data_IF_165436309151
#
_entry.id   IF_165436309151
#
_cell.length_a   1.000
_cell.length_b   1.000
_cell.length_c   1.000
_cell.angle_alpha   90.00
_cell.angle_beta   90.00
_cell.angle_gamma   90.00
#
_symmetry.space_group_name_H-M   'P 1'
#
loop_
_entity.id
_entity.type
_entity.pdbx_description
1 polymer ?
#
# COMPACT_ATOMS: atom_id res chain seq x y z
N UNK A 1 -13.80 -0.65 16.66
CA UNK A 1 -12.63 -0.14 15.82
C UNK A 1 -12.13 0.02 14.64
N UNK A 2 -13.63 -0.98 13.98
CA UNK A 2 -13.58 -0.94 12.59
C UNK A 2 -14.24 0.22 12.03
N UNK A 3 -15.24 1.05 12.44
CA UNK A 3 -15.87 2.16 11.70
C UNK A 3 -14.85 3.83 11.39
N UNK A 4 -14.08 3.58 12.82
CA UNK A 4 -12.79 4.71 12.20
C UNK A 4 -12.35 4.54 11.44
N UNK A 5 -11.70 3.05 10.73
CA UNK A 5 -10.58 3.16 9.70
C UNK A 5 -11.84 3.26 8.38
N UNK A 6 -12.82 2.63 8.29
CA UNK A 6 -13.39 2.91 7.02
C UNK A 6 -13.92 4.17 6.72
N UNK A 7 -14.05 5.09 7.89
CA UNK A 7 -14.14 6.71 7.63
C UNK A 7 -12.91 7.27 7.50
N UNK A 8 -12.33 7.01 8.07
CA UNK A 8 -10.53 7.56 7.66
C UNK A 8 -10.21 6.86 6.24
N UNK A 9 -10.51 6.07 5.37
CA UNK A 9 -10.51 5.51 4.39
C UNK A 9 -10.93 6.44 2.77
N UNK A 10 -12.53 6.34 3.51
CA UNK A 10 -13.38 6.93 2.52
C UNK A 10 -13.23 8.40 2.83
N UNK A 11 -12.60 9.23 3.95
CA UNK A 11 -12.24 11.00 3.80
C UNK A 11 -11.17 10.70 2.65
N UNK A 12 -10.20 10.20 3.29
CA UNK A 12 -8.87 10.25 2.56
C UNK A 12 -7.86 9.89 1.23
N UNK A 13 -9.13 8.50 1.00
CA UNK A 13 -8.70 7.86 0.04
C UNK A 13 -9.22 8.03 -0.83
N UNK A 14 -10.84 8.56 -1.25
CA UNK A 14 -11.99 8.66 -1.52
C UNK A 14 -11.14 9.30 -3.28
N UNK A 15 -10.67 10.02 -3.22
CA UNK A 15 -9.89 11.43 -4.21
C UNK A 15 -8.51 10.21 -5.13
N UNK A 16 -8.57 9.06 -4.69
CA UNK A 16 -7.63 8.22 -5.13
C UNK A 16 -7.58 7.00 -5.66
N UNK A 17 -8.11 6.34 -4.97
CA UNK A 17 -8.95 4.91 -4.92
C UNK A 17 -10.49 5.01 -5.47
N UNK A 18 -10.47 3.86 -6.61
CA UNK A 18 -12.29 3.73 -7.25
C UNK A 18 -12.91 3.60 -6.22
N UNK A 19 -14.43 3.66 -5.95
CA UNK A 19 -15.57 3.52 -5.15
C UNK A 19 -15.40 2.48 -4.57
N UNK A 20 -15.58 1.25 -5.38
CA UNK A 20 -16.15 0.18 -5.73
C UNK A 20 -14.85 -0.32 -4.47
N UNK A 21 -13.90 0.41 -4.18
CA UNK A 21 -13.15 -0.50 -2.85
C UNK A 21 -13.65 -0.09 -1.32
N UNK A 22 -14.06 0.68 -1.71
CA UNK A 22 -14.82 1.38 0.00
C UNK A 22 -16.24 0.69 0.05
N UNK A 23 -16.92 -0.23 -1.00
CA UNK A 23 -18.33 -0.80 -0.54
C UNK A 23 -17.97 -2.00 0.77
N UNK A 24 -17.79 -1.62 1.84
CA UNK A 24 -17.17 -2.64 3.02
C UNK A 24 -18.61 -3.56 3.13
N UNK A 25 -18.68 -4.73 3.43
CA UNK A 25 -19.87 -5.77 3.68
C UNK A 25 -19.81 -5.64 5.57
N UNK A 26 -20.22 -5.22 6.22
CA UNK A 26 -20.36 -5.28 7.58
C UNK A 26 -19.80 -6.75 8.07
N UNK A 27 -19.39 -7.00 8.62
CA UNK A 27 -18.35 -8.67 9.33
C UNK A 27 -17.98 -8.91 8.52
N UNK A 28 -17.44 -8.23 7.43
CA UNK A 28 -16.55 -9.01 6.44
C UNK A 28 -14.90 -8.64 7.34
N UNK A 29 -14.13 -9.96 6.92
CA UNK A 29 -12.98 -9.83 7.14
C UNK A 29 -11.87 -8.68 6.64
N UNK A 30 -10.87 -8.31 7.12
CA UNK A 30 -9.84 -7.16 6.98
C UNK A 30 -8.98 -7.23 6.45
N UNK A 31 -8.53 -6.93 5.29
CA UNK A 31 -6.86 -7.60 4.49
C UNK A 31 -6.29 -6.18 4.48
N UNK A 32 -4.67 -6.40 4.73
CA UNK A 32 -4.16 -4.95 4.48
C UNK A 32 -3.37 -4.97 2.75
N UNK A 33 -3.41 -3.87 2.09
CA UNK A 33 -3.49 -3.77 0.73
C UNK A 33 -2.27 -2.57 1.06
N UNK A 34 -1.74 -3.25 0.22
CA UNK A 34 -0.18 -2.33 -0.46
C UNK A 34 -0.55 -1.58 -2.22
N UNK A 35 -1.00 -0.71 -2.23
CA UNK A 35 -1.54 -0.01 -3.56
C UNK A 35 -0.35 0.72 -4.10
N UNK A 36 0.58 0.50 -5.31
CA UNK A 36 1.35 1.59 -5.72
C UNK A 36 1.00 2.05 -7.14
N UNK A 37 0.84 3.36 -7.43
CA UNK A 37 -0.07 4.16 -8.37
C UNK A 37 1.80 4.48 -9.20
N UNK A 38 1.56 4.40 -10.43
CA UNK A 38 2.16 4.65 -11.90
C UNK A 38 3.07 6.34 -11.21
N UNK A 39 2.44 7.04 -10.47
CA UNK A 39 3.48 8.49 -9.94
C UNK A 39 4.05 8.19 -9.02
N UNK A 40 4.60 6.81 -8.40
CA UNK A 40 5.08 5.96 -7.53
C UNK A 40 4.72 6.55 -5.92
N UNK A 41 3.44 6.97 -5.54
CA UNK A 41 2.62 7.23 -4.58
C UNK A 41 1.98 6.21 -4.04
N UNK A 42 2.31 5.45 -2.94
CA UNK A 42 1.84 4.21 -2.44
C UNK A 42 0.91 4.46 -1.17
N UNK A 43 -0.15 4.34 -1.52
CA UNK A 43 -1.44 4.06 -0.65
C UNK A 43 -1.38 2.98 0.46
N UNK A 44 -1.21 2.54 1.80
CA UNK A 44 -1.01 1.48 2.46
C UNK A 44 -2.37 1.19 3.26
N UNK A 45 -3.21 0.65 3.32
CA UNK A 45 -4.79 0.80 4.30
C UNK A 45 -4.95 -0.63 4.51
N UNK A 46 -6.29 -1.18 5.48
CA UNK A 46 -7.25 -1.90 5.78
C UNK A 46 -7.99 -2.23 4.86
N UNK A 47 -8.28 -3.25 4.41
CA UNK A 47 -10.06 -2.64 3.30
C UNK A 47 -10.73 -4.36 3.38
N UNK A 48 -11.93 -3.95 3.51
CA UNK A 48 -13.01 -5.07 3.81
C UNK A 48 -12.37 -5.61 2.87
N UNK A 49 -12.30 -7.00 2.68
CA UNK A 49 -12.62 -8.15 1.32
C UNK A 49 -13.76 -9.56 1.64
N UNK A 50 -13.58 -9.80 0.15
CA UNK A 50 -14.48 -10.91 0.51
C UNK A 50 -13.60 -12.48 0.82
N UNK A 51 -13.68 -12.91 1.60
CA UNK A 51 -12.93 -14.04 2.41
C UNK A 51 -12.58 -15.00 1.39
N UNK A 52 -13.49 -15.55 0.30
CA UNK A 52 -13.80 -16.53 -0.17
C UNK A 52 -12.44 -16.30 -1.77
N UNK A 53 -12.39 -14.68 -1.75
CA UNK A 53 -11.04 -14.25 -2.72
C UNK A 53 -10.46 -12.85 -2.07
N UNK A 54 -8.88 -12.61 -1.65
CA UNK A 54 -8.61 -11.92 -0.98
C UNK A 54 -8.09 -10.89 -1.88
N UNK A 55 -7.95 -11.65 -3.50
CA UNK A 55 -7.50 -10.79 -4.49
C UNK A 55 -8.47 -9.73 -5.01
N UNK A 56 -9.85 -9.88 -4.56
CA UNK A 56 -10.88 -9.16 -5.72
C UNK A 56 -10.41 -7.83 -5.26
N UNK A 57 -10.72 -7.14 -4.70
CA UNK A 57 -10.05 -5.99 -4.30
C UNK A 57 -8.72 -5.58 -5.39
N UNK A 58 -7.75 -6.06 -5.01
CA UNK A 58 -6.82 -5.39 -6.04
C UNK A 58 -6.82 -6.00 -7.98
N UNK A 59 -7.83 -7.03 -8.20
CA UNK A 59 -8.31 -7.19 -9.29
C UNK A 59 -9.59 -5.97 -9.72
N UNK A 60 -10.36 -5.74 -9.17
CA UNK A 60 -11.51 -4.75 -8.60
C UNK A 60 -11.04 -3.21 -9.43
N UNK A 61 -9.28 -3.21 -8.67
CA UNK A 61 -8.67 -1.73 -9.30
C UNK A 61 -7.61 -2.00 -10.28
N UNK A 62 -7.28 -3.01 -10.66
CA UNK A 62 -6.36 -2.95 -11.99
C UNK A 62 -8.03 -2.56 -13.46
N UNK A 63 -9.12 -3.16 -13.27
CA UNK A 63 -9.96 -3.55 -13.90
C UNK A 63 -11.32 -1.93 -13.55
N UNK A 64 -10.67 -0.95 -12.93
CA UNK A 64 -11.64 0.23 -12.45
C UNK A 64 -10.98 0.93 -14.02
N UNK A 65 -12.25 1.59 -13.86
CA UNK A 65 -12.34 2.99 -15.84
C UNK A 65 -11.59 3.96 -15.27
N UNK A 66 -11.21 3.92 -13.86
CA UNK A 66 -10.66 5.29 -13.66
C UNK A 66 -8.54 5.17 -14.35
N UNK A 67 -8.05 3.82 -14.12
CA UNK A 67 -7.17 3.68 -15.40
C UNK A 67 -7.22 4.17 -15.94
N UNK A 68 -8.33 4.05 -16.85
CA UNK A 68 -8.40 4.21 -18.43
C UNK A 68 -8.53 6.20 -18.46
N UNK A 69 -9.14 6.52 -17.63
CA UNK A 69 -9.66 7.88 -17.62
C UNK A 69 -8.24 9.17 -16.82
N UNK A 70 -7.72 8.97 -15.90
CA UNK A 70 -6.34 9.69 -15.55
C UNK A 70 -5.10 8.64 -15.14
N UNK A 71 -4.25 8.92 -15.98
CA UNK A 71 -3.14 8.30 -15.80
C UNK A 71 -2.29 8.33 -14.36
N UNK A 72 -2.57 9.57 -13.83
CA UNK A 72 -1.78 9.26 -12.30
C UNK A 72 -2.26 9.09 -11.64
N UNK A 73 -3.88 8.26 -11.43
CA UNK A 73 -4.50 7.37 -10.62
C UNK A 73 -4.50 5.86 -11.32
N UNK A 74 -3.69 5.56 -12.17
CA UNK A 74 -3.26 4.48 -12.74
C UNK A 74 -2.26 3.38 -11.77
N UNK A 75 -2.69 2.22 -11.77
CA UNK A 75 -2.35 1.48 -10.90
C UNK A 75 -1.17 0.72 -11.22
N UNK A 76 0.31 0.72 -10.89
CA UNK A 76 1.23 -0.36 -11.02
C UNK A 76 1.54 -1.59 -10.41
N UNK A 77 1.20 -1.36 -9.57
CA UNK A 77 0.99 -2.27 -8.35
C UNK A 77 -0.11 -2.75 -7.26
N UNK A 78 -0.64 -3.49 -7.19
CA UNK A 78 -1.42 -4.08 -6.02
C UNK A 78 -1.14 -5.45 -4.97
N UNK A 79 -0.80 -5.57 -3.83
CA UNK A 79 -0.43 -6.34 -3.60
C UNK A 79 -1.82 -6.71 -2.13
N UNK A 80 -1.96 -7.68 -1.36
CA UNK A 80 -2.95 -8.34 -0.30
C UNK A 80 -2.30 -9.21 0.58
N UNK A 81 -2.26 -8.98 1.85
CA UNK A 81 -1.72 -9.83 3.42
C UNK A 81 -2.62 -9.74 4.10
N UNK A 82 -2.71 -10.88 4.57
CA UNK A 82 -3.48 -10.91 6.73
C UNK A 82 -2.98 -10.67 7.24
N UNK A 83 -1.35 -10.35 7.51
CA UNK A 83 -0.16 -10.38 8.63
C UNK A 83 -0.42 -8.98 9.23
N UNK A 84 -0.04 -8.82 10.86
CA UNK A 84 0.16 -8.05 11.28
C UNK A 84 1.36 -7.14 10.64
N UNK A 85 1.28 -5.97 10.10
CA UNK A 85 2.64 -4.89 9.28
C UNK A 85 2.68 -5.27 8.41
N UNK A 86 2.10 -6.60 7.52
CA UNK A 86 2.64 -6.69 6.33
C UNK A 86 2.66 -6.04 5.28
N UNK A 87 2.04 -4.88 5.45
CA UNK A 87 1.90 -3.79 4.06
C UNK A 87 3.15 -2.87 4.17
N UNK A 88 3.90 -3.02 5.17
CA UNK A 88 4.84 -1.67 5.81
C UNK A 88 5.56 -0.98 4.67
N UNK A 89 6.26 -0.07 4.69
CA UNK A 89 7.41 0.62 3.59
C UNK A 89 8.37 -0.40 4.29
N UNK A 90 9.00 -1.43 3.04
CA UNK A 90 10.27 -2.24 2.89
C UNK A 90 11.49 -1.11 3.20
N UNK A 91 11.29 0.00 3.99
CA UNK A 91 12.62 0.75 4.38
C UNK A 91 13.84 0.25 4.93
N UNK A 92 13.58 -0.83 5.64
CA UNK A 92 14.55 -1.63 6.22
C UNK A 92 16.04 -1.87 4.95
N UNK A 93 15.85 -1.85 3.79
CA UNK A 93 16.90 -3.04 2.92
C UNK A 93 17.66 -2.12 2.25
N UNK A 94 17.53 -0.75 2.40
CA UNK A 94 18.65 0.10 1.50
C UNK A 94 19.16 1.18 2.87
N UNK A 95 19.22 0.81 4.20
CA UNK A 95 20.32 1.28 5.36
C UNK A 95 21.22 0.04 5.33
N UNK A 96 21.11 -1.52 5.21
CA UNK A 96 22.79 -1.54 4.92
C UNK A 96 23.76 -1.26 3.99
N UNK A 97 23.34 -0.72 2.79
CA UNK A 97 24.59 -0.36 2.00
C UNK A 97 24.92 1.34 2.30
N UNK A 98 23.78 1.72 2.98
CA UNK A 98 24.18 3.46 3.32
C UNK A 98 25.41 3.18 5.11
N UNK A 99 25.04 2.35 5.35
CA UNK A 99 25.45 1.95 6.89
C UNK A 99 27.22 1.32 7.11
N UNK A 100 27.15 0.49 5.73
CA UNK A 100 28.34 0.03 5.38
C UNK A 100 29.79 0.94 4.88
N UNK A 101 29.08 2.02 3.98
CA UNK A 101 29.82 2.95 3.24
C UNK A 101 29.82 4.10 4.03
N UNK A 102 28.83 4.01 5.39
CA UNK A 102 29.69 5.15 6.26
C UNK A 102 30.62 4.59 7.59
N UNK A 103 30.60 3.06 7.27
CA UNK A 103 31.16 2.51 8.47
C UNK A 103 33.10 2.25 7.81
N UNK A 104 33.12 2.48 6.36
CA UNK A 104 34.16 2.28 5.50
C UNK A 104 34.82 3.88 5.30
N UNK A 105 34.10 4.66 5.50
CA UNK A 105 34.54 6.30 5.25
C UNK A 105 35.07 6.65 6.22
N UNK A 106 34.34 6.37 7.73
CA UNK A 106 35.18 6.23 9.00
C UNK A 106 36.18 5.48 9.47
N UNK A 107 36.50 4.57 8.93
CA UNK A 107 37.63 3.63 8.73
C UNK A 107 38.87 4.19 8.30
N UNK A 108 38.41 4.95 6.79
CA UNK A 108 39.72 5.46 5.83
C UNK A 108 39.52 6.98 6.67
N UNK A 109 39.16 7.46 7.26
CA UNK A 109 39.23 8.67 7.60
C UNK A 109 39.39 8.98 8.97
N UNK A 110 39.83 7.94 10.02
CA UNK A 110 40.28 7.63 11.29
C UNK A 110 41.87 7.09 11.11
N UNK A 111 41.73 6.74 9.50
CA UNK A 111 43.73 5.94 9.63
C UNK A 111 44.87 6.65 9.18
N UNK A 112 44.16 7.36 8.84
CA UNK A 112 45.29 8.47 8.42
C UNK A 112 45.62 9.45 9.33
#
# INVERSE_FOLDING_TARGET
MSQDSINYNTLYLRSILPAEVFSSVVGAPRYCHKIVMQTGAVVRTCLDANPADINHTCRSMENSKLNTADPSKKIKYCSVCDKDTCNAATSMSFSLPLATLALIATYLFCKQ
#
